data_IF_608562838006
#
_entry.id   IF_608562838006
#
_cell.length_a   1.000
_cell.length_b   1.000
_cell.length_c   1.000
_cell.angle_alpha   90.00
_cell.angle_beta   90.00
_cell.angle_gamma   90.00
#
_symmetry.space_group_name_H-M   'P 1'
#
loop_
_entity.id
_entity.type
_entity.pdbx_description
1 polymer ?
#
# COMPACT_ATOMS: atom_id res chain seq x y z
N UNK A 1 -24.51 13.89 37.73
CA UNK A 1 -24.18 12.87 36.89
C UNK A 1 -23.01 13.63 35.78
N UNK A 2 -21.69 12.66 36.25
CA UNK A 2 -20.51 13.14 34.67
C UNK A 2 -20.93 12.84 33.38
N UNK A 3 -20.20 13.22 32.22
CA UNK A 3 -20.33 13.19 31.15
C UNK A 3 -19.31 12.38 30.82
N UNK A 4 -19.81 11.23 29.85
CA UNK A 4 -18.77 9.68 28.95
C UNK A 4 -18.28 10.43 27.93
N UNK A 5 -16.66 10.08 28.41
CA UNK A 5 -16.00 10.35 26.76
C UNK A 5 -16.25 8.86 25.64
N UNK A 6 -15.88 8.98 24.54
CA UNK A 6 -16.25 8.10 23.76
C UNK A 6 -14.40 7.18 23.77
N UNK A 7 -14.67 5.71 23.49
CA UNK A 7 -13.25 4.88 23.54
C UNK A 7 -13.73 4.58 21.74
N UNK A 8 -12.31 4.88 21.99
CA UNK A 8 -11.47 3.76 20.44
C UNK A 8 -10.96 3.13 20.71
N UNK A 9 -11.32 2.15 19.86
CA UNK A 9 -10.64 0.75 19.54
C UNK A 9 -9.41 0.43 18.83
N UNK A 10 -8.43 0.07 19.02
CA UNK A 10 -6.90 0.37 18.35
C UNK A 10 -6.94 -0.93 17.46
N UNK A 11 -6.93 -1.18 16.41
CA UNK A 11 -7.08 -2.32 15.74
C UNK A 11 -5.07 -2.07 15.65
N UNK A 12 -4.63 -3.35 15.63
CA UNK A 12 -3.10 -3.70 15.39
C UNK A 12 -2.93 -4.24 14.43
N UNK A 13 -2.22 -3.33 13.68
CA UNK A 13 -1.37 -4.11 12.19
C UNK A 13 0.00 -4.39 12.62
N UNK A 14 0.08 -5.94 11.59
CA UNK A 14 1.16 -6.71 11.96
C UNK A 14 2.28 -6.36 10.62
N UNK A 15 3.03 -6.55 11.22
CA UNK A 15 4.03 -5.95 10.44
C UNK A 15 4.72 -6.73 9.27
N UNK A 16 4.47 -7.06 7.82
CA UNK A 16 4.59 -7.59 7.04
C UNK A 16 6.28 -7.47 6.66
N UNK A 17 7.44 -8.34 7.07
CA UNK A 17 8.35 -8.47 6.16
C UNK A 17 8.71 -8.54 5.62
N UNK A 18 8.68 -7.48 4.38
CA UNK A 18 9.02 -7.74 2.95
C UNK A 18 10.33 -7.81 2.91
N UNK A 19 11.27 -9.05 2.11
CA UNK A 19 12.45 -9.07 1.57
C UNK A 19 12.52 -8.04 0.72
N UNK A 20 13.74 -7.30 0.57
CA UNK A 20 13.87 -6.30 -0.82
C UNK A 20 15.42 -6.97 -1.08
N UNK A 21 15.23 -7.54 -2.15
CA UNK A 21 16.35 -7.70 -2.92
C UNK A 21 16.48 -6.84 -3.62
N UNK A 22 17.97 -5.86 -3.54
CA UNK A 22 18.33 -4.83 -4.56
C UNK A 22 18.64 -5.27 -5.73
N UNK A 23 17.78 -4.45 -6.95
CA UNK A 23 17.58 -4.63 -8.39
C UNK A 23 19.47 -3.84 -8.86
N UNK A 24 20.20 -4.83 -9.92
CA UNK A 24 21.17 -4.79 -10.58
C UNK A 24 20.99 -3.59 -11.76
N UNK A 25 21.25 -2.27 -11.78
CA UNK A 25 21.48 -0.95 -12.30
C UNK A 25 22.91 -1.16 -12.75
N UNK A 26 22.99 -1.58 -14.43
CA UNK A 26 24.38 -1.19 -15.26
C UNK A 26 24.30 0.54 -15.71
N UNK A 27 25.35 1.20 -14.93
CA UNK A 27 25.49 2.60 -15.65
C UNK A 27 27.11 3.03 -15.86
N UNK A 28 27.48 3.27 -17.16
CA UNK A 28 28.73 3.07 -18.06
C UNK A 28 29.82 4.00 -17.34
N UNK A 29 30.24 3.81 -17.16
CA UNK A 29 32.58 4.32 -16.87
C UNK A 29 32.23 5.93 -17.51
N UNK A 30 33.12 6.35 -16.86
CA UNK A 30 34.25 7.14 -17.13
C UNK A 30 35.51 6.46 -16.95
N UNK A 31 36.52 6.27 -18.10
CA UNK A 31 37.65 5.71 -18.06
C UNK A 31 39.20 7.11 -17.87
N UNK A 32 39.67 7.38 -16.82
CA UNK A 32 40.46 8.05 -16.51
C UNK A 32 41.40 7.08 -15.04
N UNK A 33 42.65 7.28 -15.68
CA UNK A 33 44.01 6.40 -14.71
C UNK A 33 43.84 5.63 -13.64
N UNK A 34 44.83 5.07 -13.92
CA UNK A 34 45.24 3.81 -12.65
C UNK A 34 45.67 4.94 -11.57
N UNK A 35 45.29 3.96 -10.38
CA UNK A 35 46.17 4.28 -8.83
C UNK A 35 45.26 3.10 -7.75
N UNK A 36 45.91 1.83 -7.46
CA UNK A 36 45.63 0.78 -7.01
C UNK A 36 45.38 1.06 -5.62
N UNK A 37 44.74 0.80 -4.90
CA UNK A 37 44.76 0.51 -3.21
C UNK A 37 43.65 -0.10 -2.60
N UNK A 38 43.72 -1.61 -2.47
CA UNK A 38 43.32 -2.34 -1.37
C UNK A 38 42.77 -1.47 -0.54
N UNK A 39 41.57 -2.13 0.01
CA UNK A 39 40.41 -1.92 1.27
C UNK A 39 40.46 -3.01 2.00
N UNK A 40 41.73 -3.43 2.76
CA UNK A 40 41.72 -3.85 4.18
C UNK A 40 42.59 -3.43 5.23
N UNK A 41 41.94 -2.18 6.07
CA UNK A 41 42.33 -1.55 6.61
C UNK A 41 41.67 -1.49 8.15
N UNK A 42 40.95 -2.31 8.65
CA UNK A 42 40.21 -2.34 9.61
C UNK A 42 40.99 -3.46 10.71
N UNK A 43 41.79 -3.87 10.66
CA UNK A 43 42.54 -4.60 11.41
C UNK A 43 44.45 -3.69 11.74
N UNK A 44 44.79 -2.99 11.30
CA UNK A 44 46.05 -2.14 11.05
C UNK A 44 45.62 -1.03 12.34
N UNK A 45 45.26 -1.10 13.21
CA UNK A 45 44.84 0.14 14.00
C UNK A 45 44.70 -0.32 15.46
N UNK A 46 45.39 -1.49 15.70
CA UNK A 46 45.40 -2.07 17.34
C UNK A 46 46.38 -2.21 17.24
N UNK A 47 47.94 -2.01 16.81
CA UNK A 47 49.02 -2.03 16.70
C UNK A 47 50.18 -0.61 16.59
N UNK A 48 49.31 0.24 16.18
CA UNK A 48 49.97 1.81 16.72
C UNK A 48 50.80 2.48 18.06
N UNK A 49 50.26 1.32 18.98
CA UNK A 49 50.19 2.09 20.42
C UNK A 49 51.82 1.25 20.97
N UNK A 50 52.50 0.77 20.32
CA UNK A 50 53.83 0.69 21.04
C UNK A 50 55.00 0.83 20.52
N UNK A 51 55.51 2.65 20.50
CA UNK A 51 56.48 3.11 20.07
C UNK A 51 56.20 4.39 20.60
N UNK A 52 56.76 5.25 21.88
CA UNK A 52 56.62 6.25 21.89
C UNK A 52 56.44 6.27 23.78
N UNK A 53 57.24 6.45 24.69
CA UNK A 53 57.51 6.76 25.78
C UNK A 53 56.89 8.02 26.11
N UNK A 54 56.61 8.41 26.96
CA UNK A 54 56.72 9.60 27.95
C UNK A 54 56.52 10.69 27.87
N UNK A 55 54.31 11.05 27.36
CA UNK A 55 53.68 11.76 28.57
C UNK A 55 52.64 10.61 29.24
N UNK A 56 53.03 10.09 30.43
CA UNK A 56 51.54 9.77 31.47
C UNK A 56 50.69 10.58 31.37
N UNK A 57 49.53 10.95 30.74
CA UNK A 57 48.66 12.08 31.04
C UNK A 57 48.17 12.09 32.78
N UNK A 58 48.30 13.48 33.08
CA UNK A 58 48.04 13.14 34.39
C UNK A 58 46.38 13.22 34.85
N UNK A 59 46.23 11.75 35.10
CA UNK A 59 44.86 11.35 35.09
C UNK A 59 44.19 12.26 36.01
N UNK A 60 43.59 13.58 36.06
CA UNK A 60 42.81 14.34 36.66
C UNK A 60 41.57 13.32 36.72
N UNK A 61 41.30 13.56 37.94
CA UNK A 61 40.27 12.19 38.65
C UNK A 61 38.69 13.52 38.57
N UNK A 62 38.00 12.68 36.94
CA UNK A 62 37.18 13.41 36.56
C UNK A 62 37.73 13.40 35.05
N UNK A 63 38.70 13.12 34.51
CA UNK A 63 38.34 13.11 33.27
C UNK A 63 38.07 11.99 32.25
N UNK A 64 38.12 10.71 33.27
CA UNK A 64 37.22 9.59 32.71
C UNK A 64 35.85 9.66 33.01
N UNK A 65 35.16 10.15 33.66
CA UNK A 65 34.19 10.80 33.66
C UNK A 65 33.54 11.76 32.74
N UNK A 66 34.58 12.63 32.44
CA UNK A 66 33.90 13.54 30.97
C UNK A 66 34.28 12.50 30.14
N UNK A 67 34.86 11.81 29.00
CA UNK A 67 34.84 10.42 28.52
C UNK A 67 33.86 9.90 28.68
N UNK A 68 33.33 9.51 29.15
CA UNK A 68 32.30 8.58 29.30
C UNK A 68 31.10 9.64 29.29
N UNK A 69 30.50 10.35 29.65
CA UNK A 69 29.74 11.66 29.25
C UNK A 69 29.83 11.89 28.21
N UNK A 70 31.12 11.95 27.19
CA UNK A 70 30.69 12.25 25.66
C UNK A 70 30.39 11.11 25.27
N UNK A 71 30.41 9.74 25.37
CA UNK A 71 30.24 8.84 24.89
C UNK A 71 28.77 8.92 24.93
N UNK A 72 27.76 8.93 26.24
CA UNK A 72 26.44 8.83 26.25
C UNK A 72 25.81 9.72 25.60
N UNK A 73 26.62 11.23 25.26
CA UNK A 73 26.06 12.13 24.62
C UNK A 73 26.04 11.98 23.05
N UNK A 74 27.38 11.58 22.83
CA UNK A 74 27.28 10.68 20.87
C UNK A 74 26.51 10.03 20.68
N UNK A 75 25.90 8.79 22.01
CA UNK A 75 25.01 7.99 21.63
C UNK A 75 23.48 8.29 21.54
N UNK A 76 23.24 9.04 22.25
CA UNK A 76 21.94 9.74 22.71
C UNK A 76 21.98 10.68 21.35
N UNK A 77 22.85 11.68 20.90
CA UNK A 77 23.01 12.15 19.78
C UNK A 77 22.18 11.48 17.95
N UNK A 78 23.48 10.42 17.93
CA UNK A 78 23.41 9.77 17.10
C UNK A 78 21.78 8.77 17.16
N UNK A 79 20.98 8.13 18.39
CA UNK A 79 19.81 7.65 18.59
C UNK A 79 18.53 8.55 18.20
N UNK A 80 18.80 10.28 18.86
CA UNK A 80 17.97 11.41 17.81
C UNK A 80 18.59 11.30 16.72
N UNK A 81 19.85 11.33 16.26
CA UNK A 81 19.48 12.08 14.44
C UNK A 81 19.31 10.59 13.73
N UNK A 82 19.03 9.37 14.13
CA UNK A 82 18.79 8.36 13.58
C UNK A 82 16.74 8.19 13.72
N UNK A 83 16.14 8.41 14.71
CA UNK A 83 15.27 8.46 14.99
C UNK A 83 14.27 9.82 14.21
N UNK A 84 14.97 11.10 13.90
CA UNK A 84 14.69 11.76 13.39
C UNK A 84 14.79 11.49 11.73
N UNK A 85 15.66 10.93 11.56
CA UNK A 85 15.74 10.10 10.19
C UNK A 85 14.65 9.47 9.71
N UNK A 86 14.49 8.58 10.52
CA UNK A 86 13.08 7.46 10.81
C UNK A 86 11.95 8.08 10.49
N UNK A 87 11.14 9.24 11.63
CA UNK A 87 10.13 10.09 11.23
C UNK A 87 10.57 10.67 10.07
N UNK A 88 11.20 11.16 9.61
CA UNK A 88 11.64 12.38 7.98
C UNK A 88 10.97 11.28 7.03
N UNK A 89 12.13 10.19 6.92
CA UNK A 89 11.28 8.89 6.20
C UNK A 89 9.85 8.95 5.69
N UNK A 90 9.55 8.30 6.70
CA UNK A 90 7.89 8.08 7.30
C UNK A 90 6.89 9.30 6.83
N UNK A 91 7.63 10.45 7.19
CA UNK A 91 6.75 11.66 6.62
C UNK A 91 7.17 12.01 5.05
N UNK A 92 8.10 11.39 3.96
CA UNK A 92 8.10 11.78 3.07
C UNK A 92 7.20 10.60 2.61
N UNK A 93 7.47 9.59 2.88
CA UNK A 93 6.39 8.44 2.18
C UNK A 93 4.87 8.83 2.51
N UNK A 94 4.56 9.80 3.26
CA UNK A 94 2.97 10.19 3.85
C UNK A 94 2.55 10.92 2.74
N UNK A 95 3.50 12.07 2.40
CA UNK A 95 3.91 12.54 1.60
C UNK A 95 3.28 12.17 -0.16
N UNK A 96 4.47 11.68 -0.04
CA UNK A 96 4.59 11.35 -1.71
C UNK A 96 2.97 9.75 -1.88
N UNK A 97 2.26 9.19 -0.81
CA UNK A 97 1.53 9.22 -0.96
C UNK A 97 -0.06 9.62 -1.21
N UNK A 98 -0.17 11.00 -0.47
CA UNK A 98 -0.93 11.87 -0.53
C UNK A 98 -1.18 12.84 -2.07
N UNK A 99 0.04 12.99 -2.30
CA UNK A 99 0.33 13.52 -3.95
C UNK A 99 -0.23 12.53 -4.99
N UNK A 100 0.34 10.80 -4.96
CA UNK A 100 -0.45 10.01 -5.62
C UNK A 100 -2.09 9.87 -5.66
N UNK A 101 -2.79 9.98 -4.64
CA UNK A 101 -3.90 9.85 -4.31
C UNK A 101 -4.52 11.38 -4.80
N UNK A 102 -4.09 12.17 -4.70
CA UNK A 102 -4.19 13.90 -5.81
C UNK A 102 -4.13 13.71 -6.95
N UNK A 103 -4.16 12.40 -7.60
CA UNK A 103 -3.64 12.37 -9.45
C UNK A 103 -5.12 11.09 -9.52
N UNK A 104 -5.86 11.75 -9.96
CA UNK A 104 -7.00 10.72 -10.53
C UNK A 104 -6.94 10.25 -11.74
N UNK A 105 -6.00 10.47 -12.77
CA UNK A 105 -5.74 10.29 -14.28
C UNK A 105 -4.88 8.95 -13.79
N UNK A 106 -4.93 7.77 -14.13
CA UNK A 106 -3.41 6.76 -14.32
C UNK A 106 -3.72 6.42 -16.01
N UNK A 107 -1.96 6.68 -15.91
CA UNK A 107 -1.65 7.41 -17.42
C UNK A 107 -1.00 5.56 -17.50
N UNK A 108 -0.98 5.40 -18.60
CA UNK A 108 -0.97 4.31 -19.78
C UNK A 108 0.43 4.49 -20.22
N UNK A 109 1.22 3.45 -20.46
CA UNK A 109 2.27 3.28 -21.92
C UNK A 109 1.92 3.51 -23.09
N UNK A 110 2.33 4.74 -23.58
CA UNK A 110 1.84 5.71 -25.20
C UNK A 110 0.70 6.20 -25.19
N UNK A 111 0.45 6.62 -24.45
CA UNK A 111 -0.33 7.76 -23.73
C UNK A 111 0.26 8.97 -24.23
N UNK A 112 -0.05 10.22 -24.96
CA UNK A 112 0.46 11.23 -25.27
C UNK A 112 -0.14 12.44 -24.38
N UNK A 113 0.63 13.33 -23.61
CA UNK A 113 0.27 13.88 -23.04
C UNK A 113 1.03 15.74 -23.43
N UNK A 114 0.55 16.42 -22.94
CA UNK A 114 0.48 18.06 -23.44
C UNK A 114 0.61 18.26 -21.89
N UNK A 115 1.44 19.81 -21.77
CA UNK A 115 1.36 19.97 -20.40
C UNK A 115 0.05 20.64 -19.63
N UNK A 116 -1.00 20.91 -20.66
CA UNK A 116 -2.62 21.23 -19.96
C UNK A 116 -2.98 19.99 -19.20
N UNK A 117 -2.41 18.62 -19.56
CA UNK A 117 -3.29 18.01 -19.00
C UNK A 117 -2.82 17.18 -17.44
N UNK A 118 -1.92 17.98 -17.03
CA UNK A 118 -1.20 18.40 -15.82
C UNK A 118 -2.22 19.29 -14.45
N UNK A 119 -2.85 20.56 -15.83
CA UNK A 119 -3.53 21.56 -14.83
C UNK A 119 -4.36 21.16 -13.96
N UNK A 120 -4.58 21.50 -12.81
CA UNK A 120 -5.91 21.16 -11.81
C UNK A 120 -7.17 21.06 -12.52
N UNK A 121 -7.76 21.68 -13.73
CA UNK A 121 -8.77 21.78 -14.38
C UNK A 121 -9.14 20.61 -14.95
N UNK A 122 -8.24 20.33 -15.47
CA UNK A 122 -8.16 18.76 -16.60
C UNK A 122 -8.37 17.54 -15.18
N UNK A 123 -7.16 18.04 -14.03
CA UNK A 123 -7.23 16.82 -13.49
C UNK A 123 -8.66 16.38 -12.76
N UNK A 124 -9.07 17.46 -12.32
CA UNK A 124 -10.84 18.06 -11.92
C UNK A 124 -11.87 16.84 -12.85
N UNK A 125 -11.43 16.76 -13.94
CA UNK A 125 -12.66 16.15 -15.64
C UNK A 125 -12.80 14.85 -15.07
N UNK A 126 -10.99 14.42 -15.21
CA UNK A 126 -10.62 12.90 -14.87
C UNK A 126 -11.13 12.51 -13.30
N UNK A 127 -11.46 13.17 -12.43
CA UNK A 127 -12.05 13.08 -11.01
C UNK A 127 -13.39 12.26 -11.48
N UNK A 128 -14.23 12.93 -12.43
CA UNK A 128 -15.73 12.42 -12.66
C UNK A 128 -15.55 11.28 -13.69
N UNK A 129 -15.45 9.99 -12.68
CA UNK A 129 -15.34 8.80 -13.71
C UNK A 129 -16.67 8.52 -14.29
N UNK A 130 -16.47 8.58 -15.36
CA UNK A 130 -17.51 8.43 -16.43
C UNK A 130 -17.96 6.61 -16.48
N UNK A 131 -18.73 6.69 -15.89
CA UNK A 131 -19.03 4.91 -15.90
C UNK A 131 -19.26 4.73 -17.41
N UNK A 132 -18.72 2.98 -17.79
CA UNK A 132 -19.55 2.73 -19.10
C UNK A 132 -20.88 2.39 -19.18
N UNK A 133 -21.56 2.60 -19.92
CA UNK A 133 -23.21 2.37 -20.14
C UNK A 133 -23.01 1.45 -20.88
N UNK A 134 -22.07 0.08 -21.04
CA UNK A 134 -22.52 -0.73 -21.69
C UNK A 134 -22.83 -1.87 -21.06
N UNK A 135 -23.72 -2.81 -21.50
CA UNK A 135 -24.74 -3.83 -20.74
C UNK A 135 -23.49 -5.01 -20.67
N UNK A 136 -23.17 -5.27 -19.96
CA UNK A 136 -22.25 -7.05 -19.43
C UNK A 136 -23.25 -8.02 -20.29
N UNK A 137 -24.68 -8.31 -19.48
CA UNK A 137 -25.08 -9.37 -20.30
C UNK A 137 -24.94 -9.40 -22.21
N UNK A 138 -25.16 -8.24 -22.79
CA UNK A 138 -25.12 -7.97 -24.40
C UNK A 138 -23.67 -8.13 -24.68
N UNK A 139 -22.95 -7.36 -24.33
CA UNK A 139 -21.33 -7.64 -24.08
C UNK A 139 -21.28 -9.21 -24.43
N UNK A 140 -21.19 -10.09 -23.11
CA UNK A 140 -20.70 -10.91 -23.10
C UNK A 140 -21.75 -11.98 -24.04
N UNK A 141 -22.97 -11.95 -24.61
CA UNK A 141 -23.73 -12.71 -25.24
C UNK A 141 -24.29 -13.81 -24.22
N UNK A 142 -24.74 -13.78 -23.13
CA UNK A 142 -24.97 -14.67 -21.94
C UNK A 142 -26.54 -14.36 -21.79
N UNK A 143 -27.11 -15.70 -21.52
CA UNK A 143 -28.54 -15.81 -21.14
C UNK A 143 -28.74 -15.84 -19.65
N UNK A 144 -29.24 -14.92 -19.00
CA UNK A 144 -29.34 -15.14 -17.81
C UNK A 144 -29.55 -15.56 -16.98
N UNK A 145 -31.08 -16.42 -17.73
CA UNK A 145 -32.20 -17.20 -17.44
C UNK A 145 -31.62 -18.69 -17.28
N UNK A 146 -30.16 -19.03 -18.16
CA UNK A 146 -30.13 -20.06 -18.09
C UNK A 146 -29.01 -20.78 -17.37
N UNK A 147 -27.76 -19.22 -16.92
CA UNK A 147 -27.10 -19.35 -15.82
C UNK A 147 -27.25 -19.35 -14.43
N UNK A 148 -28.56 -19.34 -13.87
CA UNK A 148 -29.02 -20.02 -12.53
C UNK A 148 -28.28 -20.61 -11.55
N UNK A 149 -27.30 -21.24 -12.05
CA UNK A 149 -26.27 -22.27 -11.28
C UNK A 149 -25.35 -21.54 -11.11
N UNK A 150 -24.89 -20.19 -11.85
CA UNK A 150 -23.49 -19.40 -11.55
C UNK A 150 -24.02 -18.69 -10.03
N UNK A 151 -23.34 -18.83 -8.80
CA UNK A 151 -23.68 -18.15 -8.14
C UNK A 151 -22.74 -16.80 -8.08
N UNK A 152 -21.94 -16.51 -8.86
CA UNK A 152 -20.85 -15.66 -8.80
C UNK A 152 -21.51 -14.23 -9.72
N UNK A 153 -22.06 -15.18 -10.95
CA UNK A 153 -22.58 -14.43 -11.61
C UNK A 153 -24.43 -13.62 -10.56
N UNK A 154 -24.69 -14.42 -9.97
CA UNK A 154 -26.00 -13.80 -9.35
C UNK A 154 -25.63 -12.38 -8.27
N UNK A 155 -24.55 -13.05 -7.69
CA UNK A 155 -24.32 -12.22 -6.66
C UNK A 155 -23.70 -10.40 -7.17
N UNK A 156 -22.88 -10.84 -8.38
CA UNK A 156 -23.14 -9.08 -8.76
C UNK A 156 -24.38 -8.15 -9.21
N UNK A 157 -25.07 -9.38 -9.36
CA UNK A 157 -26.46 -8.33 -9.52
C UNK A 157 -27.41 -8.21 -8.31
N UNK A 158 -26.82 -9.03 -6.90
CA UNK A 158 -27.23 -8.31 -5.84
C UNK A 158 -26.67 -7.51 -5.16
N UNK A 159 -27.20 -7.23 -4.13
CA UNK A 159 -26.74 -6.62 -2.60
C UNK A 159 -26.03 -7.62 -1.96
N UNK A 160 -24.71 -6.85 -1.26
CA UNK A 160 -24.47 -8.23 0.29
C UNK A 160 -25.93 -8.67 1.07
N UNK A 161 -27.08 -7.63 1.20
CA UNK A 161 -27.99 -8.01 2.24
C UNK A 161 -29.43 -9.00 1.28
N UNK A 162 -28.76 -9.47 -0.46
CA UNK A 162 -29.46 -10.63 -0.90
C UNK A 162 -30.56 -9.77 -2.16
N UNK A 163 -30.63 -8.41 -1.58
CA UNK A 163 -31.66 -7.90 -2.71
C UNK A 163 -31.02 -7.53 -4.05
N UNK A 164 -32.36 -7.52 -4.86
CA UNK A 164 -31.73 -7.09 -6.61
C UNK A 164 -31.55 -5.93 -6.82
N UNK A 165 -30.43 -5.55 -7.34
CA UNK A 165 -29.61 -4.24 -7.27
C UNK A 165 -30.54 -3.47 -8.39
N UNK A 166 -30.63 -2.42 -8.13
CA UNK A 166 -31.01 -1.05 -9.18
C UNK A 166 -30.71 -1.07 -10.54
N UNK A 167 -31.29 -0.84 -12.04
CA UNK A 167 -30.65 -0.51 -12.96
C UNK A 167 -29.78 0.38 -12.96
N UNK A 168 -29.71 1.14 -12.50
CA UNK A 168 -28.95 2.67 -11.93
C UNK A 168 -27.70 2.23 -11.65
N UNK A 169 -27.50 0.76 -10.82
CA UNK A 169 -26.36 0.49 -10.17
C UNK A 169 -26.45 -0.52 -10.97
N UNK A 170 -26.88 -1.47 -11.66
CA UNK A 170 -26.24 -2.85 -12.87
C UNK A 170 -26.13 -2.30 -14.15
N UNK A 171 -26.78 -1.24 -14.53
CA UNK A 171 -26.20 -0.49 -15.62
C UNK A 171 -26.87 -1.13 -17.14
N UNK A 172 -27.76 -2.50 -16.71
CA UNK A 172 -28.42 -3.15 -17.76
C UNK A 172 -29.16 -1.82 -18.60
N UNK A 173 -29.54 -2.61 -19.64
CA UNK A 173 -31.01 -2.39 -20.33
C UNK A 173 -32.14 -3.07 -19.26
N UNK A 174 -33.18 -2.24 -19.84
CA UNK A 174 -34.34 -2.57 -19.22
C UNK A 174 -34.93 -4.15 -19.42
N UNK A 175 -34.98 -4.66 -20.82
CA UNK A 175 -35.32 -6.11 -20.82
C UNK A 175 -34.08 -7.19 -20.45
N UNK A 176 -32.83 -6.74 -20.26
CA UNK A 176 -32.03 -7.82 -19.72
C UNK A 176 -31.79 -7.37 -17.69
N UNK A 177 -32.22 -6.16 -17.75
CA UNK A 177 -32.96 -6.30 -15.88
C UNK A 177 -33.82 -7.24 -15.54
N UNK A 178 -34.79 -7.23 -16.67
CA UNK A 178 -35.82 -8.20 -16.09
C UNK A 178 -35.65 -9.82 -15.98
N UNK A 179 -34.47 -9.86 -17.03
CA UNK A 179 -34.02 -11.38 -17.32
C UNK A 179 -33.14 -11.30 -16.12
N UNK A 180 -32.43 -11.05 -15.57
CA UNK A 180 -31.40 -11.39 -14.49
C UNK A 180 -32.22 -11.04 -13.10
N UNK A 181 -33.12 -10.01 -13.02
CA UNK A 181 -33.95 -10.21 -11.67
C UNK A 181 -35.14 -11.78 -11.69
N UNK A 182 -35.66 -12.14 -13.19
CA UNK A 182 -36.28 -13.33 -13.13
C UNK A 182 -35.59 -14.66 -12.34
N UNK A 183 -34.34 -14.69 -13.02
CA UNK A 183 -33.42 -15.68 -12.79
C UNK A 183 -32.71 -15.34 -11.46
N UNK A 184 -32.63 -14.22 -10.49
CA UNK A 184 -32.38 -14.38 -9.38
C UNK A 184 -33.36 -14.80 -8.40
N UNK A 185 -34.91 -14.30 -8.66
CA UNK A 185 -36.28 -14.70 -7.70
C UNK A 185 -36.40 -16.03 -8.28
N UNK A 186 -36.01 -16.79 -9.25
CA UNK A 186 -36.11 -18.19 -9.71
C UNK A 186 -35.05 -18.83 -8.88
N UNK A 187 -33.84 -18.35 -8.22
CA UNK A 187 -32.83 -19.40 -7.67
C UNK A 187 -33.10 -18.61 -6.17
N UNK A 188 -33.47 -17.90 -6.27
CA UNK A 188 -33.88 -17.43 -4.26
C UNK A 188 -35.18 -18.81 -3.97
N UNK A 189 -36.34 -18.42 -4.91
CA UNK A 189 -37.63 -19.59 -5.12
C UNK A 189 -37.29 -20.87 -5.20
N UNK A 190 -36.47 -21.32 -5.76
CA UNK A 190 -35.58 -22.61 -5.46
C UNK A 190 -34.96 -22.80 -4.24
N UNK A 191 -34.78 -22.40 -3.41
CA UNK A 191 -34.24 -22.33 -2.43
C UNK A 191 -32.46 -22.78 -2.28
N UNK A 192 -31.65 -22.62 -3.63
CA UNK A 192 -30.41 -22.56 -3.95
C UNK A 192 -29.20 -21.61 -3.63
N UNK A 193 -29.89 -20.15 -3.57
CA UNK A 193 -29.44 -19.17 -3.37
C UNK A 193 -30.44 -18.07 -2.23
N UNK A 194 -29.61 -17.72 -1.40
CA UNK A 194 -30.01 -17.33 0.17
C UNK A 194 -30.91 -15.51 -0.14
N UNK A 195 -32.09 -15.65 0.39
CA UNK A 195 -32.55 -14.28 0.23
C UNK A 195 -32.10 -13.02 1.02
N UNK A 196 -31.61 -13.10 2.32
CA UNK A 196 -31.08 -12.43 3.23
C UNK A 196 -29.13 -11.86 3.19
N UNK A 197 -28.63 -12.76 2.72
CA UNK A 197 -27.09 -12.65 3.30
C UNK A 197 -26.58 -13.07 1.24
N UNK A 198 -25.40 -12.65 1.01
CA UNK A 198 -24.62 -13.54 -0.25
C UNK A 198 -24.81 -15.14 0.14
N UNK A 199 -24.07 -15.73 -1.02
CA UNK A 199 -23.49 -17.00 -1.05
C UNK A 199 -22.83 -17.46 0.44
N UNK A 200 -22.65 -18.56 0.72
CA UNK A 200 -22.08 -18.58 2.12
C UNK A 200 -20.27 -18.77 1.73
N UNK A 201 -20.84 -19.61 0.39
CA UNK A 201 -19.32 -19.74 -0.54
C UNK A 201 -18.32 -18.10 -0.67
N UNK A 202 -19.00 -17.76 -0.89
CA UNK A 202 -19.02 -16.24 -1.58
C UNK A 202 -18.51 -15.37 0.08
N UNK A 203 -18.58 -15.90 1.01
CA UNK A 203 -18.52 -15.03 2.35
C UNK A 203 -17.54 -15.83 2.92
N UNK A 204 -17.06 -16.99 2.42
CA UNK A 204 -15.95 -17.45 2.78
C UNK A 204 -14.68 -17.11 2.65
N UNK A 205 -14.32 -16.41 1.73
CA UNK A 205 -12.66 -15.86 0.74
C UNK A 205 -12.34 -15.18 1.91
N UNK A 206 -13.87 -13.44 1.98
CA UNK A 206 -13.31 -11.99 2.65
C UNK A 206 -13.38 -12.33 4.09
N UNK A 207 -14.14 -13.55 4.83
CA UNK A 207 -14.20 -13.88 6.07
C UNK A 207 -13.42 -15.07 6.49
N UNK A 208 -13.20 -15.86 6.13
CA UNK A 208 -12.52 -17.12 6.42
C UNK A 208 -11.21 -17.26 5.48
N UNK A 209 -10.40 -15.98 5.34
CA UNK A 209 -9.17 -16.18 4.65
C UNK A 209 -8.33 -17.08 5.21
N UNK A 210 -8.19 -18.25 4.97
CA UNK A 210 -7.03 -19.14 5.43
C UNK A 210 -6.05 -18.68 5.50
N UNK A 211 -5.09 -18.33 6.50
CA UNK A 211 -3.46 -18.75 6.76
C UNK A 211 -2.92 -19.66 5.95
#
# INVERSE_FOLDING_TARGET
MPPRLPTTMTTATEAVRAFVRPFSCTASAPRELFTGGTHTSRLANLNSSRRGADRSPRFQPGDAATRMMERYRARDASFVREKAAQMEFLRNQKISGDFLRQMPRRWEAGDVYSPHDLSPVEMQKWRKRSVRNVDVVDALGISPLDMYKNFSLIEHFTSPSGMINHSNLTRLRPVNQRKVAKMVRRVQGMGIYPSVHAHPEMLREPFFSRY
#
